data_IF_058033580536
#
_entry.id   IF_058033580536
#
_cell.length_a   1.000
_cell.length_b   1.000
_cell.length_c   1.000
_cell.angle_alpha   90.00
_cell.angle_beta   90.00
_cell.angle_gamma   90.00
#
_symmetry.space_group_name_H-M   'P 1'
#
loop_
_entity.id
_entity.type
_entity.pdbx_description
1 polymer ?
#
# COMPACT_ATOMS: atom_id res chain seq x y z
N UNK A 1 15.55 5.67 -11.38
CA UNK A 1 15.70 4.50 -10.87
C UNK A 1 14.40 3.71 -9.64
N UNK A 2 13.82 3.09 -10.01
CA UNK A 2 13.09 2.73 -9.15
C UNK A 2 13.82 2.28 -7.21
N UNK A 3 13.11 2.81 -6.46
CA UNK A 3 13.62 2.20 -4.99
C UNK A 3 12.15 1.42 -3.87
N UNK A 4 12.75 0.58 -3.79
CA UNK A 4 12.15 -0.21 -2.79
C UNK A 4 12.48 -0.19 -1.17
N UNK A 5 11.81 1.01 -0.31
CA UNK A 5 12.12 1.76 0.66
C UNK A 5 12.06 0.73 1.45
N UNK A 6 10.59 -0.41 1.63
CA UNK A 6 10.74 -1.73 2.41
C UNK A 6 11.33 -2.83 2.35
N UNK A 7 12.33 -3.16 1.30
CA UNK A 7 13.09 -3.51 1.46
C UNK A 7 14.08 -3.85 2.71
N UNK A 8 13.97 -5.12 3.13
CA UNK A 8 14.81 -5.45 4.40
C UNK A 8 15.73 -6.08 3.95
N UNK A 9 17.22 -7.42 4.57
CA UNK A 9 17.70 -8.04 4.07
C UNK A 9 17.36 -8.76 2.81
N UNK A 10 17.90 -9.13 2.11
CA UNK A 10 17.99 -9.72 0.87
C UNK A 10 17.81 -11.39 0.90
N UNK A 11 16.97 -11.83 0.24
CA UNK A 11 17.16 -13.55 0.18
C UNK A 11 18.42 -14.52 0.50
N UNK A 12 19.63 -13.84 -0.22
CA UNK A 12 21.00 -14.28 0.04
C UNK A 12 21.42 -14.41 1.09
N UNK A 13 21.31 -13.01 2.29
CA UNK A 13 21.88 -12.83 3.19
C UNK A 13 21.48 -13.37 4.35
N UNK A 14 19.95 -13.85 4.12
CA UNK A 14 18.76 -14.91 5.38
C UNK A 14 19.08 -16.39 4.74
N UNK A 15 19.25 -17.05 3.30
CA UNK A 15 19.13 -18.15 3.22
C UNK A 15 18.05 -18.82 2.58
N UNK A 16 17.11 -17.71 2.19
CA UNK A 16 15.63 -18.00 2.02
C UNK A 16 15.52 -17.54 0.51
N UNK A 17 14.20 -17.97 0.17
CA UNK A 17 13.70 -17.80 -1.36
C UNK A 17 13.15 -16.33 -1.50
N UNK A 18 12.90 -15.15 -0.20
CA UNK A 18 12.50 -14.19 -0.83
C UNK A 18 13.41 -13.39 0.24
N UNK A 19 13.20 -12.05 -0.24
CA UNK A 19 13.27 -10.90 0.57
C UNK A 19 12.88 -10.53 1.83
N UNK A 20 13.81 -10.28 2.44
CA UNK A 20 12.47 -9.36 4.14
C UNK A 20 11.98 -8.02 3.48
N UNK A 21 10.69 -7.96 4.31
CA UNK A 21 10.07 -7.27 4.15
C UNK A 21 10.26 -6.40 5.89
N UNK A 22 10.22 -4.55 5.62
CA UNK A 22 10.49 -3.92 6.62
C UNK A 22 9.20 -3.04 6.83
N UNK A 23 8.70 -2.85 8.33
CA UNK A 23 7.63 -2.10 8.60
C UNK A 23 7.72 -0.98 7.49
N UNK A 24 6.09 -0.52 7.19
CA UNK A 24 5.84 0.46 6.25
C UNK A 24 5.87 2.11 7.59
N UNK A 25 5.86 1.69 8.64
CA UNK A 25 6.41 3.10 9.63
C UNK A 25 7.88 3.27 9.64
N UNK A 26 8.94 2.35 9.22
CA UNK A 26 10.10 2.34 9.49
C UNK A 26 11.01 3.11 8.42
N UNK A 27 10.27 3.29 7.49
CA UNK A 27 10.75 4.37 5.98
C UNK A 27 9.68 5.57 6.00
N UNK A 28 8.55 5.57 6.98
CA UNK A 28 7.63 6.79 6.40
C UNK A 28 8.30 8.09 6.14
N UNK A 29 9.61 8.53 6.85
CA UNK A 29 10.07 9.69 6.31
C UNK A 29 10.41 9.80 4.97
N UNK A 30 10.64 8.82 4.27
CA UNK A 30 10.86 8.73 2.69
C UNK A 30 9.38 9.10 1.89
N UNK A 31 8.40 8.94 2.33
CA UNK A 31 7.11 8.80 2.13
C UNK A 31 6.87 10.19 1.12
N UNK A 32 7.37 11.69 2.05
CA UNK A 32 6.81 12.73 1.27
C UNK A 32 7.66 12.96 -0.41
N UNK A 33 8.93 12.10 -0.61
CA UNK A 33 9.14 12.06 -2.05
C UNK A 33 8.28 10.86 -2.67
N UNK A 34 7.23 10.78 -1.97
CA UNK A 34 6.35 9.61 -3.05
C UNK A 34 5.39 10.48 -4.19
N UNK A 35 5.17 10.38 -5.01
CA UNK A 35 4.49 10.94 -5.74
C UNK A 35 2.89 10.65 -6.03
N UNK A 36 2.76 9.20 -6.09
CA UNK A 36 1.87 8.01 -5.64
C UNK A 36 2.16 6.76 -4.62
N UNK A 37 1.08 6.70 -4.68
CA UNK A 37 1.42 4.89 -3.54
C UNK A 37 0.63 3.89 -3.56
N UNK A 38 1.18 2.59 -4.34
CA UNK A 38 0.17 1.72 -4.45
C UNK A 38 0.20 0.43 -3.35
N UNK A 39 -1.01 0.13 -3.09
CA UNK A 39 -0.95 -0.77 -1.95
C UNK A 39 -1.55 -1.96 -2.36
N UNK A 40 -1.13 -3.14 -2.20
CA UNK A 40 -1.80 -4.26 -2.31
C UNK A 40 -2.28 -5.27 -1.26
N UNK A 41 -3.70 -5.27 -0.99
CA UNK A 41 -4.33 -5.54 0.18
C UNK A 41 -5.25 -7.35 -0.39
N UNK A 42 -6.18 -7.94 0.39
CA UNK A 42 -7.19 -8.91 0.53
C UNK A 42 -8.33 -7.90 -0.45
N UNK A 43 -8.65 -9.07 -1.67
CA UNK A 43 -10.20 -7.95 -1.54
C UNK A 43 -11.14 -7.70 -0.61
N UNK A 44 -11.74 -6.61 -0.80
CA UNK A 44 -12.85 -6.29 -0.42
C UNK A 44 -14.29 -6.59 -1.12
N UNK A 45 -14.95 -7.83 -0.57
CA UNK A 45 -15.97 -7.62 -1.27
C UNK A 45 -17.42 -6.73 -1.09
N UNK A 46 -17.59 -5.94 -0.13
CA UNK A 46 -18.52 -4.83 0.51
C UNK A 46 -18.36 -4.28 -0.34
N UNK A 47 -17.37 -3.85 -1.27
CA UNK A 47 -16.79 -2.83 -2.52
C UNK A 47 -16.68 -3.18 -4.07
N UNK A 48 -17.13 -1.99 -5.01
CA UNK A 48 -17.28 -1.92 -5.96
C UNK A 48 -15.72 -2.67 -7.01
N UNK A 49 -15.99 -3.46 -8.20
CA UNK A 49 -14.60 -3.84 -8.92
C UNK A 49 -13.69 -3.20 -9.08
N UNK A 50 -14.19 -1.93 -9.40
CA UNK A 50 -13.36 -0.70 -9.82
C UNK A 50 -14.47 0.57 -9.45
N UNK A 51 -13.59 1.44 -8.47
CA UNK A 51 -14.11 2.82 -8.14
C UNK A 51 -12.87 4.04 -8.36
N UNK A 52 -13.20 5.07 -8.90
CA UNK A 52 -12.22 6.32 -9.14
C UNK A 52 -13.26 7.16 -8.40
N UNK A 53 -12.21 8.48 -7.71
CA UNK A 53 -12.89 9.50 -7.23
C UNK A 53 -11.62 10.32 -6.48
N UNK A 54 -11.85 11.45 -6.06
CA UNK A 54 -10.83 12.23 -5.22
C UNK A 54 -10.70 11.85 -4.06
N UNK A 55 -11.13 11.48 -3.14
CA UNK A 55 -10.98 10.91 -1.83
C UNK A 55 -11.75 9.37 -1.37
N UNK A 56 -11.60 8.27 -1.81
CA UNK A 56 -12.31 7.10 -1.56
C UNK A 56 -12.15 6.65 -0.12
N UNK A 57 -13.10 6.14 0.17
CA UNK A 57 -12.90 5.86 1.60
C UNK A 57 -12.60 4.48 1.29
N UNK A 58 -11.51 4.25 2.63
CA UNK A 58 -10.75 2.69 2.16
C UNK A 58 -11.09 1.27 2.65
N UNK A 59 -12.60 1.50 3.04
CA UNK A 59 -13.22 -0.18 3.12
C UNK A 59 -12.55 -0.73 3.96
N UNK A 60 -13.44 -1.41 4.77
CA UNK A 60 -13.25 -2.22 6.28
C UNK A 60 -12.16 -3.18 6.17
N UNK A 61 -11.56 -3.61 4.97
CA UNK A 61 -10.16 -4.62 4.52
C UNK A 61 -9.11 -3.83 4.62
N UNK A 62 -8.70 -2.39 4.42
CA UNK A 62 -7.70 -1.72 3.81
C UNK A 62 -7.63 -0.81 4.81
N UNK A 63 -8.77 -0.50 5.35
CA UNK A 63 -8.87 1.06 7.10
C UNK A 63 -8.07 0.60 8.16
N UNK A 64 -8.32 -1.02 8.14
CA UNK A 64 -7.63 -1.06 9.35
C UNK A 64 -6.12 -1.46 9.24
N UNK A 65 -5.37 -1.42 7.76
CA UNK A 65 -4.26 -1.91 7.96
C UNK A 65 -2.98 -0.54 7.95
N UNK A 66 -1.96 -0.84 8.63
CA UNK A 66 -0.85 0.37 8.53
C UNK A 66 -0.65 0.41 7.77
N UNK A 67 -0.61 -0.25 6.27
CA UNK A 67 -0.37 0.37 4.96
C UNK A 67 -1.07 1.69 4.45
N UNK A 68 -1.98 1.56 5.00
CA UNK A 68 -2.82 2.55 4.36
C UNK A 68 -3.02 4.09 6.15
N UNK A 69 -3.38 3.08 6.99
CA UNK A 69 -3.26 4.02 8.13
C UNK A 69 -1.84 5.17 8.18
N UNK A 70 -0.58 4.32 8.12
CA UNK A 70 0.77 5.35 7.62
C UNK A 70 0.68 6.53 6.82
N UNK A 71 0.40 6.04 5.24
CA UNK A 71 0.19 7.30 4.91
C UNK A 71 -1.00 8.04 4.61
N UNK A 72 -2.16 7.80 5.16
CA UNK A 72 -2.94 8.55 5.57
C UNK A 72 -2.81 9.53 6.57
N UNK A 73 -1.83 9.79 7.44
CA UNK A 73 -1.47 10.64 8.39
C UNK A 73 -0.44 11.41 8.04
N UNK A 74 0.51 11.28 6.60
CA UNK A 74 1.05 12.18 5.90
C UNK A 74 -0.28 12.72 4.84
N UNK A 75 -1.60 12.55 4.62
CA UNK A 75 -2.06 13.05 4.06
C UNK A 75 -2.40 12.35 2.66
N UNK A 76 -2.13 11.31 2.30
CA UNK A 76 -2.19 10.10 1.31
C UNK A 76 -3.58 9.92 1.47
N UNK A 77 -4.15 10.08 0.32
CA UNK A 77 -5.96 8.90 -0.07
C UNK A 77 -6.19 8.72 -0.88
N UNK A 78 -6.94 7.62 -1.16
CA UNK A 78 -7.31 6.76 -2.68
C UNK A 78 -8.05 7.48 -3.40
N UNK A 79 -7.25 7.78 -4.43
CA UNK A 79 -8.09 7.92 -5.95
C UNK A 79 -8.86 6.97 -6.78
N UNK A 80 -8.03 5.91 -6.36
CA UNK A 80 -8.47 5.27 -7.30
C UNK A 80 -8.83 3.39 -6.31
N UNK A 81 -9.53 2.48 -7.03
CA UNK A 81 -9.60 1.05 -6.56
C UNK A 81 -9.71 -0.32 -7.81
N UNK A 82 -9.28 -1.00 -7.65
CA UNK A 82 -9.25 -2.39 -8.21
C UNK A 82 -9.08 -3.75 -7.46
N UNK A 83 -10.51 -4.51 -7.75
CA UNK A 83 -10.71 -5.27 -7.51
C UNK A 83 -10.21 -6.37 -8.27
N UNK A 84 -9.55 -7.62 -7.68
CA UNK A 84 -9.17 -8.92 -8.38
C UNK A 84 -10.10 -10.08 -7.31
N UNK A 85 -9.53 -11.09 -8.46
CA UNK A 85 -10.36 -12.65 -7.23
C UNK A 85 -9.81 -12.65 -6.19
N UNK A 86 -8.86 -12.27 -5.73
CA UNK A 86 -8.46 -12.56 -4.19
C UNK A 86 -7.74 -11.45 -3.83
N UNK A 87 -7.39 -10.31 -4.69
CA UNK A 87 -7.04 -9.08 -3.72
C UNK A 87 -7.51 -7.93 -4.46
N UNK A 88 -6.90 -6.50 -3.55
CA UNK A 88 -7.72 -4.93 -4.16
C UNK A 88 -6.00 -4.61 -4.37
N UNK A 89 -5.59 -3.51 -5.64
CA UNK A 89 -5.11 -2.71 -6.23
C UNK A 89 -5.84 -1.50 -5.89
N UNK A 90 -4.80 -0.21 -4.64
CA UNK A 90 -5.27 0.87 -4.49
C UNK A 90 -4.09 1.83 -4.64
N UNK A 91 -4.48 2.73 -5.62
CA UNK A 91 -3.96 3.88 -5.98
C UNK A 91 -3.95 5.16 -4.86
N UNK A 92 -3.40 5.62 -4.33
CA UNK A 92 -3.15 6.59 -3.21
C UNK A 92 -2.68 8.04 -3.94
N UNK A 93 -2.62 9.27 -3.72
CA UNK A 93 -2.08 10.27 -3.71
C UNK A 93 -2.18 11.11 -2.68
N UNK A 94 -1.36 12.53 -2.90
CA UNK A 94 -1.71 13.69 -1.50
C UNK A 94 -2.46 14.99 -2.50
#
# INVERSE_FOLDING_TARGET
KLRDYGRGLSAVQRNRLWDSHIAVWAWADKMPGCAALWTVSERDRTLPDHQRGEALRPGPRLGRAMAYQVPSRFGFHIVERWQFSFAQVTKSTR
#
